data_IF_804938648128
#
_entry.id   IF_804938648128
#
_cell.length_a   1.000
_cell.length_b   1.000
_cell.length_c   1.000
_cell.angle_alpha   90.00
_cell.angle_beta   90.00
_cell.angle_gamma   90.00
#
_symmetry.space_group_name_H-M   'P 1'
#
loop_
_entity.id
_entity.type
_entity.pdbx_description
1 polymer ?
#
# COMPACT_ATOMS: atom_id res chain seq x y z
N UNK A 1 -2.55 0.08 -11.21
CA UNK A 1 -2.64 0.86 -10.15
C UNK A 1 -2.57 2.27 -11.18
N UNK A 2 -2.93 3.22 -10.81
CA UNK A 2 -2.41 4.51 -11.68
C UNK A 2 -1.77 5.53 -10.73
N UNK A 3 -0.75 6.32 -11.88
CA UNK A 3 -0.37 7.44 -10.82
C UNK A 3 0.20 8.40 -11.86
N UNK A 4 -0.81 9.45 -11.39
CA UNK A 4 -0.36 10.97 -12.02
C UNK A 4 1.01 11.41 -11.81
N UNK A 5 1.20 12.39 -12.95
CA UNK A 5 2.54 13.29 -13.14
C UNK A 5 1.59 14.48 -13.57
N UNK A 6 1.67 15.58 -12.91
CA UNK A 6 1.08 17.13 -13.35
C UNK A 6 2.19 17.85 -13.84
N UNK A 7 2.66 18.25 -14.59
CA UNK A 7 3.48 19.32 -15.39
C UNK A 7 3.39 19.70 -16.44
N UNK A 8 3.88 21.09 -16.97
CA UNK A 8 3.82 21.97 -17.84
C UNK A 8 5.15 22.24 -18.84
N UNK A 9 5.08 23.16 -19.69
CA UNK A 9 6.43 23.57 -20.52
C UNK A 9 7.34 23.92 -19.40
N UNK A 10 8.73 23.60 -20.06
CA UNK A 10 9.85 24.58 -19.09
C UNK A 10 10.49 23.57 -17.47
N UNK A 11 9.59 21.96 -18.13
CA UNK A 11 10.25 21.42 -16.68
C UNK A 11 11.41 20.99 -16.29
N UNK A 12 11.84 20.64 -15.89
CA UNK A 12 13.41 20.19 -15.44
C UNK A 12 13.25 17.90 -15.94
N UNK A 13 13.84 17.95 -16.89
CA UNK A 13 13.62 16.82 -17.65
C UNK A 13 13.64 15.20 -17.21
N UNK A 14 15.11 15.26 -15.88
CA UNK A 14 15.30 14.60 -15.13
C UNK A 14 13.70 13.82 -13.99
N UNK A 15 13.55 15.10 -13.50
CA UNK A 15 12.54 15.11 -12.36
C UNK A 15 10.84 14.96 -12.87
N UNK A 16 10.75 14.87 -14.50
CA UNK A 16 9.42 14.13 -14.98
C UNK A 16 10.40 12.27 -15.32
N UNK A 17 11.28 12.65 -16.30
CA UNK A 17 11.22 11.53 -16.70
C UNK A 17 11.64 10.16 -15.85
N UNK A 18 12.21 10.04 -14.76
CA UNK A 18 13.05 9.26 -14.00
C UNK A 18 11.76 8.91 -13.18
N UNK A 19 11.21 9.72 -12.67
CA UNK A 19 9.57 8.98 -12.20
C UNK A 19 8.92 8.33 -12.99
N UNK A 20 8.63 8.71 -13.81
CA UNK A 20 7.64 8.05 -15.28
C UNK A 20 8.06 6.83 -16.04
N UNK A 21 9.86 6.54 -15.76
CA UNK A 21 10.01 5.60 -16.51
C UNK A 21 10.07 4.46 -14.99
N UNK A 22 10.58 4.94 -13.81
CA UNK A 22 10.59 4.10 -12.55
C UNK A 22 9.31 3.41 -11.77
N UNK A 23 8.03 4.38 -11.86
CA UNK A 23 6.90 4.11 -11.91
C UNK A 23 6.43 2.75 -12.88
N UNK A 24 6.38 2.86 -14.29
CA UNK A 24 6.21 1.88 -15.33
C UNK A 24 7.19 1.06 -15.02
N UNK A 25 8.25 0.58 -14.53
CA UNK A 25 9.22 -0.82 -14.88
C UNK A 25 8.31 -1.28 -13.31
N UNK A 26 7.93 -0.70 -12.31
CA UNK A 26 6.85 -1.55 -11.26
C UNK A 26 5.55 -1.89 -11.58
N UNK A 27 5.36 -1.69 -12.68
CA UNK A 27 3.82 -1.84 -13.35
C UNK A 27 2.91 -1.07 -12.87
N UNK A 28 3.09 -0.10 -12.34
CA UNK A 28 2.24 1.25 -12.71
C UNK A 28 1.95 1.81 -14.29
N UNK A 29 0.53 2.27 -14.33
CA UNK A 29 -0.06 2.86 -15.22
C UNK A 29 0.34 4.31 -14.66
N UNK A 30 1.00 5.10 -15.81
CA UNK A 30 1.36 6.69 -15.46
C UNK A 30 1.27 7.53 -16.23
N UNK A 31 0.04 8.38 -15.85
CA UNK A 31 -0.45 9.52 -16.84
C UNK A 31 0.41 10.87 -16.23
N UNK A 32 0.60 11.61 -17.73
CA UNK A 32 1.26 12.87 -17.72
C UNK A 32 -0.50 13.83 -18.17
N UNK A 33 -0.21 15.10 -16.87
CA UNK A 33 -1.25 15.78 -17.55
C UNK A 33 -0.61 17.31 -17.63
N UNK A 34 -1.28 18.15 -18.07
CA UNK A 34 -0.84 19.86 -18.50
C UNK A 34 -2.50 20.37 -18.38
N UNK A 35 -1.89 21.67 -18.47
CA UNK A 35 -3.04 22.56 -18.30
C UNK A 35 -4.21 22.07 -19.97
N UNK A 36 -3.19 21.97 -20.52
CA UNK A 36 -4.10 21.68 -22.00
C UNK A 36 -3.16 19.98 -22.19
N UNK A 37 -4.11 19.28 -23.56
CA UNK A 37 -3.44 17.91 -23.87
C UNK A 37 -2.32 18.17 -24.82
N UNK A 38 -1.92 17.55 -24.88
CA UNK A 38 -0.72 17.26 -26.32
C UNK A 38 0.85 17.70 -25.67
N UNK A 39 1.92 18.04 -26.43
CA UNK A 39 3.14 17.92 -26.22
C UNK A 39 3.40 18.85 -25.38
N UNK A 40 4.33 18.78 -23.95
CA UNK A 40 5.05 19.59 -23.03
C UNK A 40 6.35 19.48 -23.36
N UNK A 41 7.18 20.27 -23.22
CA UNK A 41 9.10 20.33 -23.46
C UNK A 41 9.54 20.86 -22.50
N UNK A 42 10.49 19.84 -22.08
CA UNK A 42 11.75 20.39 -20.91
C UNK A 42 12.36 21.35 -21.21
N UNK A 43 13.42 21.37 -20.09
CA UNK A 43 14.09 22.67 -20.31
C UNK A 43 15.08 22.38 -20.99
N UNK A 44 15.71 20.77 -21.06
CA UNK A 44 17.10 20.26 -22.11
C UNK A 44 16.43 19.78 -23.26
N UNK A 45 15.07 20.14 -23.45
CA UNK A 45 14.53 19.87 -24.72
C UNK A 45 13.65 18.71 -25.03
N UNK A 46 13.83 17.92 -24.16
CA UNK A 46 12.53 16.95 -24.41
C UNK A 46 11.14 17.11 -24.21
N UNK A 47 10.55 16.24 -24.92
CA UNK A 47 9.24 16.49 -25.25
C UNK A 47 8.36 15.15 -24.96
N UNK A 48 7.35 15.38 -24.00
CA UNK A 48 6.82 14.30 -23.57
C UNK A 48 5.22 14.85 -23.80
N UNK A 49 4.09 13.33 -23.95
CA UNK A 49 3.02 13.53 -24.34
C UNK A 49 2.28 14.07 -22.82
N UNK A 50 1.33 14.73 -22.77
CA UNK A 50 0.68 14.99 -21.99
C UNK A 50 -0.96 15.04 -22.46
N UNK A 51 -1.05 13.38 -22.18
CA UNK A 51 -2.38 12.49 -22.63
C UNK A 51 -3.62 13.33 -21.95
N UNK A 52 -3.29 14.06 -20.64
CA UNK A 52 -4.85 14.66 -20.26
C UNK A 52 -4.49 16.20 -20.09
N UNK A 53 -5.52 16.71 -20.07
CA UNK A 53 -5.48 17.89 -19.54
C UNK A 53 -5.82 17.98 -18.16
N UNK A 54 -5.44 18.97 -17.10
CA UNK A 54 -6.04 18.87 -15.76
C UNK A 54 -7.13 18.87 -15.51
N UNK A 55 -8.31 18.87 -16.47
CA UNK A 55 -9.83 19.60 -16.56
C UNK A 55 -10.52 18.32 -16.33
N UNK A 56 -9.47 17.03 -16.94
CA UNK A 56 -10.06 15.31 -17.25
C UNK A 56 -9.61 14.97 -15.81
N UNK A 57 -8.68 15.25 -15.31
CA UNK A 57 -7.93 14.55 -14.04
C UNK A 57 -9.18 13.83 -12.80
N UNK A 58 -9.41 13.13 -12.48
CA UNK A 58 -10.19 12.39 -11.00
C UNK A 58 -9.53 12.11 -10.11
N UNK A 59 -9.29 12.82 -9.02
CA UNK A 59 -8.45 11.84 -8.02
C UNK A 59 -8.34 10.60 -7.66
N UNK A 60 -9.40 10.51 -7.37
CA UNK A 60 -9.80 8.97 -6.96
C UNK A 60 -9.56 7.83 -7.72
N UNK A 61 -8.90 8.40 -8.55
CA UNK A 61 -8.62 7.05 -9.77
C UNK A 61 -6.96 6.84 -9.45
N UNK A 62 -6.41 7.16 -9.10
CA UNK A 62 -5.02 7.45 -9.06
C UNK A 62 -4.96 7.29 -7.70
N UNK A 63 -3.46 6.69 -7.37
CA UNK A 63 -2.87 5.59 -6.33
C UNK A 63 -2.12 6.78 -5.58
N UNK A 64 -1.57 8.12 -6.40
CA UNK A 64 -0.40 8.80 -6.19
C UNK A 64 0.12 10.01 -6.98
N UNK A 65 0.43 10.94 -6.67
CA UNK A 65 0.51 12.37 -7.40
C UNK A 65 1.95 13.07 -7.35
N UNK A 66 2.82 12.67 -8.66
CA UNK A 66 3.97 13.51 -9.09
C UNK A 66 3.73 14.85 -9.38
N UNK A 67 4.91 16.13 -8.75
CA UNK A 67 5.07 17.03 -9.26
C UNK A 67 6.43 17.61 -9.27
N UNK A 68 6.66 17.06 -10.54
CA UNK A 68 8.65 17.34 -11.20
C UNK A 68 8.80 19.36 -10.46
N UNK A 69 10.05 19.72 -10.85
CA UNK A 69 10.32 20.69 -10.70
C UNK A 69 10.61 21.26 -12.09
N UNK A 70 11.60 22.16 -12.08
CA UNK A 70 11.65 23.11 -13.56
C UNK A 70 10.86 24.61 -13.29
N UNK A 71 10.50 24.91 -14.46
CA UNK A 71 9.87 26.28 -14.19
C UNK A 71 7.83 26.37 -14.34
N UNK A 72 7.94 24.73 -14.52
CA UNK A 72 6.95 24.17 -14.74
C UNK A 72 5.58 24.84 -13.69
N UNK A 73 6.07 24.95 -12.21
CA UNK A 73 5.58 24.74 -11.40
C UNK A 73 4.78 26.54 -11.19
N UNK A 74 5.51 27.02 -11.49
CA UNK A 74 5.60 28.74 -11.59
C UNK A 74 3.88 29.24 -11.98
N UNK A 75 3.70 28.31 -13.37
CA UNK A 75 2.76 28.48 -14.18
C UNK A 75 1.03 27.22 -13.44
N UNK A 76 1.52 26.27 -13.15
CA UNK A 76 1.16 25.07 -12.51
C UNK A 76 0.03 25.74 -11.18
N UNK A 77 0.87 26.54 -10.40
CA UNK A 77 0.22 26.77 -9.44
C UNK A 77 -0.75 28.06 -9.17
N UNK A 78 -1.02 28.35 -10.27
CA UNK A 78 -1.68 29.68 -10.31
C UNK A 78 -3.48 28.81 -11.22
N UNK A 79 -3.21 28.12 -11.36
CA UNK A 79 -4.49 27.24 -12.08
C UNK A 79 -5.33 26.68 -10.69
N UNK A 80 -6.68 27.10 -10.33
CA UNK A 80 -7.32 26.42 -9.56
C UNK A 80 -7.73 24.93 -9.48
N UNK A 81 -7.82 24.30 -10.59
CA UNK A 81 -8.12 22.83 -11.14
C UNK A 81 -7.22 22.62 -10.70
N UNK A 82 -5.58 23.03 -10.55
CA UNK A 82 -4.38 21.87 -10.41
C UNK A 82 -4.31 21.86 -9.00
N UNK A 83 -4.90 22.99 -7.75
CA UNK A 83 -5.13 23.16 -6.53
C UNK A 83 -5.89 22.24 -5.62
N UNK A 84 -7.22 22.27 -6.68
CA UNK A 84 -7.67 21.30 -6.33
C UNK A 84 -7.59 19.76 -6.58
N UNK A 85 -7.07 19.52 -7.28
CA UNK A 85 -6.43 17.72 -7.74
C UNK A 85 -5.52 17.85 -6.30
N UNK A 86 -4.54 18.52 -6.32
CA UNK A 86 -3.39 18.28 -4.83
C UNK A 86 -4.62 17.93 -3.98
N UNK A 87 -5.08 19.37 -3.71
CA UNK A 87 -6.07 18.96 -2.28
C UNK A 87 -6.69 17.73 -2.38
N UNK A 88 -7.12 17.21 -3.73
CA UNK A 88 -8.04 16.09 -3.32
C UNK A 88 -7.17 14.63 -3.25
N UNK A 89 -5.97 14.89 -3.57
CA UNK A 89 -4.95 13.64 -3.22
C UNK A 89 -5.16 13.27 -1.61
N UNK A 90 -4.41 14.86 -1.42
CA UNK A 90 -3.94 15.17 0.13
C UNK A 90 -5.36 14.50 0.94
N UNK A 91 -6.73 15.06 0.81
CA UNK A 91 -7.96 14.68 1.46
C UNK A 91 -8.23 13.18 1.38
N UNK A 92 -7.65 12.38 0.58
CA UNK A 92 -7.77 11.02 0.39
C UNK A 92 -6.84 10.02 1.00
N UNK A 93 -5.55 11.33 1.61
CA UNK A 93 -4.36 10.18 1.89
C UNK A 93 -3.28 9.62 1.25
N UNK A 94 -3.38 9.74 0.04
CA UNK A 94 -2.76 9.78 -1.21
C UNK A 94 -1.22 10.00 -1.38
N UNK A 95 -0.42 9.33 -1.93
CA UNK A 95 0.96 10.23 -1.84
C UNK A 95 1.04 10.96 -2.72
N UNK A 96 2.00 12.12 -2.33
CA UNK A 96 2.17 13.45 -2.78
C UNK A 96 3.55 13.65 -3.12
N UNK A 97 4.30 13.51 -4.02
CA UNK A 97 5.42 13.54 -4.21
C UNK A 97 5.69 14.75 -5.08
N UNK A 98 6.72 15.77 -4.50
CA UNK A 98 6.83 17.21 -5.08
C UNK A 98 8.40 17.40 -5.11
N UNK A 99 9.22 17.62 -5.71
CA UNK A 99 10.40 18.10 -6.33
C UNK A 99 11.01 19.47 -6.43
N UNK A 100 11.97 19.96 -5.87
CA UNK A 100 12.89 20.94 -6.69
C UNK A 100 11.52 21.83 -6.17
N UNK A 101 11.15 22.59 -7.46
CA UNK A 101 10.27 23.88 -7.58
C UNK A 101 8.95 23.04 -8.02
N UNK A 102 8.52 21.73 -7.32
CA UNK A 102 7.28 20.96 -7.27
C UNK A 102 7.04 21.61 -5.68
N UNK A 103 7.42 21.43 -5.12
CA UNK A 103 6.97 22.07 -3.99
C UNK A 103 5.74 23.31 -3.68
N UNK A 104 5.85 24.24 -4.44
CA UNK A 104 5.47 25.60 -4.74
C UNK A 104 3.60 25.84 -5.08
N UNK A 105 3.77 23.97 -5.41
CA UNK A 105 2.20 24.28 -5.76
C UNK A 105 1.66 24.03 -4.25
N UNK A 106 2.34 23.15 -3.72
CA UNK A 106 1.93 22.67 -2.19
C UNK A 106 1.75 24.24 -1.81
N UNK A 107 2.38 24.87 -1.69
CA UNK A 107 2.59 26.54 -1.10
C UNK A 107 0.93 26.76 -1.71
N UNK A 108 0.85 26.63 -2.73
CA UNK A 108 -0.11 27.72 -3.07
C UNK A 108 -1.30 26.64 -2.81
N UNK A 109 -1.56 25.35 -2.51
CA UNK A 109 -2.49 25.16 -2.50
C UNK A 109 -2.81 24.67 -0.40
N UNK A 110 -2.18 25.20 0.10
CA UNK A 110 -2.01 25.75 1.54
C UNK A 110 -1.67 24.11 2.26
N UNK A 111 -0.76 23.56 1.98
CA UNK A 111 -0.67 21.89 2.43
C UNK A 111 0.12 22.31 3.22
N UNK A 112 0.92 23.00 3.25
CA UNK A 112 2.37 22.84 3.98
C UNK A 112 2.85 23.59 5.51
N UNK A 113 1.70 24.12 6.09
CA UNK A 113 1.71 25.04 7.17
C UNK A 113 1.78 24.03 8.43
N UNK A 114 2.58 24.02 9.38
CA UNK A 114 3.23 23.31 10.42
C UNK A 114 3.99 21.51 10.46
N UNK A 115 3.98 21.37 8.67
CA UNK A 115 4.37 20.26 8.12
C UNK A 115 6.07 20.44 7.87
N UNK A 116 6.80 19.34 8.05
CA UNK A 116 8.19 19.18 7.62
C UNK A 116 8.17 19.14 6.41
N UNK A 117 8.84 19.70 5.63
CA UNK A 117 9.21 20.01 4.07
C UNK A 117 10.94 20.31 3.74
N UNK A 118 11.21 20.26 2.36
CA UNK A 118 12.12 20.85 1.50
C UNK A 118 12.18 20.70 0.48
N UNK A 119 12.68 21.61 -0.66
CA UNK A 119 12.57 22.42 -1.40
C UNK A 119 13.87 22.48 -2.44
N UNK A 120 13.75 23.01 -3.39
CA UNK A 120 15.22 23.56 -4.32
C UNK A 120 15.55 24.96 -3.28
N UNK A 121 16.25 24.86 -3.42
CA UNK A 121 17.56 26.30 -2.34
C UNK A 121 16.51 27.36 -2.84
N UNK A 122 16.13 28.05 -3.90
CA UNK A 122 15.14 29.45 -4.18
C UNK A 122 14.39 29.15 -4.20
N UNK A 123 13.49 28.15 -3.60
CA UNK A 123 11.95 28.02 -3.07
C UNK A 123 12.17 27.82 -1.44
N UNK A 124 13.59 28.04 -0.53
CA UNK A 124 13.54 27.65 0.68
C UNK A 124 12.89 29.18 1.75
N UNK A 125 12.94 30.18 1.22
CA UNK A 125 12.12 31.34 2.04
C UNK A 125 10.78 31.54 2.01
N UNK A 126 10.04 31.23 0.50
CA UNK A 126 8.78 30.79 0.43
C UNK A 126 7.74 29.63 1.02
N UNK A 127 8.77 28.92 1.23
CA UNK A 127 8.34 27.35 1.82
C UNK A 127 8.12 27.61 3.50
N UNK A 128 9.44 28.35 3.66
CA UNK A 128 9.26 28.67 5.25
C UNK A 128 8.69 29.99 5.56
N UNK A 129 8.26 30.75 5.01
CA UNK A 129 6.92 31.77 4.74
C UNK A 129 5.49 31.41 5.17
N UNK A 130 5.30 30.46 4.34
CA UNK A 130 4.17 29.32 4.70
C UNK A 130 3.69 28.99 5.86
N UNK A 131 4.96 28.23 6.75
CA UNK A 131 4.91 27.98 7.82
C UNK A 131 5.15 26.52 7.71
N UNK A 132 5.90 26.03 7.00
CA UNK A 132 6.86 24.99 6.96
C UNK A 132 7.85 24.79 7.83
N UNK A 133 8.28 23.38 8.50
CA UNK A 133 9.20 23.62 9.17
C UNK A 133 10.54 22.98 7.93
N UNK A 134 11.43 24.01 7.27
CA UNK A 134 12.24 23.57 6.20
C UNK A 134 13.23 22.60 6.78
N UNK A 135 13.47 21.37 6.15
CA UNK A 135 14.65 20.30 6.39
C UNK A 135 15.65 20.37 5.26
N UNK A 136 16.86 20.78 4.97
CA UNK A 136 17.81 20.46 4.43
C UNK A 136 18.38 18.93 3.92
N UNK A 137 17.46 18.16 3.36
CA UNK A 137 17.55 16.59 3.73
C UNK A 137 17.18 16.53 2.35
N UNK A 138 17.53 15.08 1.36
CA UNK A 138 17.37 14.42 0.09
C UNK A 138 16.13 14.22 0.33
N UNK A 139 15.88 13.73 0.86
CA UNK A 139 14.24 13.46 1.32
C UNK A 139 13.30 13.66 2.18
N UNK A 140 12.40 14.30 2.60
CA UNK A 140 11.59 14.81 3.44
C UNK A 140 10.14 14.01 3.71
N UNK A 141 9.91 13.10 4.31
CA UNK A 141 8.59 12.54 3.95
C UNK A 141 7.60 13.00 5.65
N UNK A 142 6.61 13.41 5.09
CA UNK A 142 5.93 14.04 6.73
C UNK A 142 4.10 13.55 6.10
N UNK A 143 3.94 12.33 7.10
CA UNK A 143 2.44 11.73 6.69
C UNK A 143 2.63 11.36 5.13
N UNK A 144 1.53 12.14 4.15
CA UNK A 144 1.79 11.34 2.22
C UNK A 144 2.18 12.92 1.66
N UNK A 145 2.71 13.34 2.21
CA UNK A 145 3.78 14.44 1.88
C UNK A 145 5.05 13.95 1.22
N UNK A 146 5.83 13.96 0.59
CA UNK A 146 7.04 13.50 0.14
C UNK A 146 7.88 14.66 -0.80
N UNK A 147 8.48 15.53 -0.34
CA UNK A 147 9.58 16.27 -1.35
C UNK A 147 11.36 16.31 -0.82
N UNK A 148 11.43 16.38 -2.10
CA UNK A 148 13.21 16.41 -2.38
C UNK A 148 13.18 17.67 -3.12
N UNK A 149 14.74 17.87 -3.19
CA UNK A 149 15.65 19.14 -2.92
C UNK A 149 15.99 19.72 -4.83
N UNK A 150 16.50 18.38 -5.46
CA UNK A 150 17.03 18.56 -6.80
C UNK A 150 17.63 17.58 -7.37
N UNK A 151 17.74 17.28 -8.45
CA UNK A 151 17.84 15.75 -9.32
C UNK A 151 18.54 15.21 -8.60
N UNK A 152 19.80 15.21 -7.84
CA UNK A 152 20.83 14.51 -6.99
C UNK A 152 20.19 13.78 -5.83
N UNK A 153 18.59 13.86 -6.16
CA UNK A 153 17.77 13.31 -4.61
C UNK A 153 16.88 12.39 -5.28
N UNK A 154 16.77 12.35 -6.90
CA UNK A 154 15.91 11.47 -7.17
C UNK A 154 15.70 9.67 -6.89
N UNK A 155 16.90 8.98 -6.15
CA UNK A 155 16.93 7.73 -5.85
C UNK A 155 16.43 8.10 -4.49
N UNK A 156 16.73 8.89 -3.67
CA UNK A 156 16.15 9.02 -2.25
C UNK A 156 14.35 9.52 -2.20
N UNK A 157 14.14 10.14 -3.28
CA UNK A 157 12.78 10.90 -3.81
C UNK A 157 12.13 9.55 -4.00
N UNK A 158 11.99 8.70 -5.42
CA UNK A 158 11.69 7.63 -5.92
C UNK A 158 11.61 6.37 -4.92
N UNK A 159 12.10 6.41 -3.82
CA UNK A 159 12.65 5.08 -2.93
C UNK A 159 10.87 5.34 -1.86
N UNK A 160 11.31 6.78 -1.26
CA UNK A 160 9.97 6.73 -0.72
C UNK A 160 8.79 6.80 -1.15
N UNK A 161 8.30 7.45 -2.09
CA UNK A 161 7.55 7.05 -3.13
C UNK A 161 7.04 6.03 -3.12
N UNK A 162 7.84 5.52 -4.03
CA UNK A 162 8.00 3.46 -4.11
C UNK A 162 7.41 3.09 -2.49
N UNK A 163 8.03 3.31 -1.22
CA UNK A 163 7.69 2.74 -0.36
C UNK A 163 6.23 3.16 -0.13
N UNK A 164 5.75 4.50 -0.03
CA UNK A 164 3.70 4.69 -0.16
C UNK A 164 3.03 4.16 -1.08
N UNK A 165 3.31 3.72 -2.59
CA UNK A 165 2.65 3.25 -3.15
C UNK A 165 1.74 1.87 -3.14
N UNK A 166 3.80 1.22 -2.70
CA UNK A 166 3.09 -0.35 -2.38
C UNK A 166 2.69 -0.51 -0.94
N UNK A 167 2.42 0.38 -0.48
CA UNK A 167 1.73 0.09 1.06
C UNK A 167 2.90 -0.34 2.33
N UNK A 168 4.30 0.13 1.47
CA UNK A 168 4.84 -0.68 2.63
C UNK A 168 5.09 0.33 4.04
N UNK A 169 4.22 0.98 4.61
CA UNK A 169 4.14 1.10 5.91
C UNK A 169 4.51 -0.08 6.65
N UNK A 170 5.57 0.64 7.98
CA UNK A 170 6.21 0.03 8.46
C UNK A 170 5.39 0.06 9.74
N UNK A 171 5.40 -0.46 10.61
CA UNK A 171 4.52 -0.74 11.98
C UNK A 171 5.20 -1.68 12.90
N UNK A 172 6.49 -0.72 13.44
CA UNK A 172 7.73 -1.21 14.63
C UNK A 172 6.97 -1.65 15.51
N UNK A 173 7.01 -3.00 16.37
CA UNK A 173 6.87 -3.07 17.30
C UNK A 173 4.95 -3.72 17.92
N UNK A 174 4.58 -3.77 16.73
CA UNK A 174 3.34 -4.45 16.63
C UNK A 174 3.00 -6.38 17.52
N UNK A 175 4.07 -6.72 17.44
CA UNK A 175 3.93 -8.23 17.64
C UNK A 175 5.88 -8.57 17.88
N UNK A 176 5.78 -9.21 19.10
CA UNK A 176 6.90 -9.65 19.26
C UNK A 176 7.17 -11.29 18.78
N UNK A 177 8.27 -11.78 18.93
CA UNK A 177 8.45 -13.24 18.49
C UNK A 177 9.72 -13.38 19.95
N UNK A 178 9.20 -14.30 20.43
CA UNK A 178 9.53 -14.43 21.76
C UNK A 178 10.57 -13.52 22.48
N UNK A 179 9.49 -12.54 22.70
CA UNK A 179 9.64 -11.18 23.09
C UNK A 179 10.78 -10.05 22.28
N UNK A 180 11.14 -10.21 21.04
CA UNK A 180 11.90 -9.36 20.33
C UNK A 180 10.89 -8.56 19.59
N UNK A 181 10.87 -7.46 19.21
CA UNK A 181 9.96 -6.63 18.71
C UNK A 181 10.55 -7.14 17.20
N UNK A 182 9.06 -7.17 16.13
CA UNK A 182 9.32 -7.10 15.30
C UNK A 182 8.41 -5.70 14.22
N UNK A 183 8.37 -5.84 12.77
CA UNK A 183 7.88 -4.62 11.96
C UNK A 183 6.85 -5.41 11.31
N UNK A 184 5.41 -4.94 10.96
CA UNK A 184 4.71 -5.67 10.16
C UNK A 184 5.04 -4.76 8.87
N UNK A 185 4.05 -4.89 8.00
CA UNK A 185 4.15 -4.28 6.44
C UNK A 185 3.22 -4.42 6.19
N UNK A 186 2.05 -3.11 6.15
CA UNK A 186 1.09 -2.72 5.26
C UNK A 186 0.35 -2.21 6.38
N UNK A 187 -0.96 -1.57 6.01
CA UNK A 187 -2.11 -1.10 6.91
C UNK A 187 -2.51 -1.95 8.17
N UNK A 188 -3.31 -1.03 8.61
CA UNK A 188 -3.99 -1.76 9.83
C UNK A 188 -5.31 -1.69 9.47
N UNK A 189 -5.71 -3.17 9.61
CA UNK A 189 -7.02 -3.38 8.86
C UNK A 189 -8.20 -3.56 10.23
N UNK A 190 -9.27 -2.97 10.36
CA UNK A 190 -10.30 -2.43 11.12
C UNK A 190 -11.73 -3.21 10.84
N UNK A 191 -12.53 -3.82 11.64
CA UNK A 191 -13.68 -4.06 11.46
C UNK A 191 -14.59 -3.15 10.94
N UNK A 192 -15.84 -3.47 10.00
CA UNK A 192 -15.97 -2.05 9.32
C UNK A 192 -15.82 -2.04 7.84
N UNK A 193 -14.37 -2.07 7.52
CA UNK A 193 -14.04 -1.62 6.25
C UNK A 193 -14.51 -2.39 4.91
N UNK A 194 -13.87 -2.51 4.33
CA UNK A 194 -14.27 -3.34 2.83
C UNK A 194 -12.48 -4.20 2.99
N UNK A 195 -12.88 -4.92 2.70
CA UNK A 195 -11.35 -6.33 2.92
C UNK A 195 -10.79 -5.92 1.67
N UNK A 196 -9.41 -6.01 1.80
CA UNK A 196 -8.37 -5.80 0.68
C UNK A 196 -8.36 -7.06 -0.21
N UNK A 197 -8.14 -6.99 -1.36
CA UNK A 197 -8.36 -8.25 -2.64
C UNK A 197 -6.84 -8.35 -2.29
N UNK A 198 -6.60 -9.52 -2.64
CA UNK A 198 -5.16 -10.17 -2.43
C UNK A 198 -5.45 -11.59 -3.62
N UNK A 199 -3.91 -12.05 -4.16
CA UNK A 199 -3.90 -12.98 -4.63
C UNK A 199 -2.86 -14.20 -4.17
N UNK A 200 -2.78 -14.67 -3.83
CA UNK A 200 -2.19 -16.18 -3.40
C UNK A 200 -2.19 -17.43 -4.00
N UNK A 201 -2.03 -18.34 -3.91
CA UNK A 201 -1.67 -18.95 -5.21
C UNK A 201 -2.28 -20.83 -3.92
N UNK A 202 -2.88 -21.88 -4.67
CA UNK A 202 -3.18 -23.40 -4.12
C UNK A 202 -1.47 -24.30 -4.01
N UNK A 203 -1.80 -25.26 -3.80
CA UNK A 203 -0.86 -26.58 -4.01
C UNK A 203 -0.65 -26.48 -5.71
N UNK A 204 -1.55 -26.43 -6.73
CA UNK A 204 -1.05 -26.52 -8.03
C UNK A 204 -0.19 -25.36 -8.40
N UNK A 205 -0.19 -24.41 -7.56
CA UNK A 205 0.70 -22.83 -8.45
C UNK A 205 -0.38 -21.89 -8.92
N UNK A 206 -2.16 -22.63 -8.52
CA UNK A 206 -2.90 -21.84 -9.26
C UNK A 206 -3.45 -20.61 -8.28
N UNK A 207 -3.80 -19.14 -9.04
CA UNK A 207 -4.08 -18.25 -8.17
C UNK A 207 -5.46 -18.55 -7.93
N UNK A 208 -5.34 -17.67 -6.24
CA UNK A 208 -6.73 -17.74 -5.76
C UNK A 208 -6.81 -16.32 -4.92
N UNK A 209 -8.03 -15.42 -5.55
CA UNK A 209 -7.71 -14.46 -5.11
C UNK A 209 -9.53 -14.39 -4.02
N UNK A 210 -9.57 -12.85 -3.72
CA UNK A 210 -10.80 -12.69 -2.71
C UNK A 210 -12.08 -13.25 -3.57
N UNK A 211 -11.97 -12.73 -4.74
CA UNK A 211 -13.38 -12.87 -5.27
C UNK A 211 -13.64 -14.45 -5.79
N UNK A 212 -13.24 -15.53 -5.45
CA UNK A 212 -13.32 -16.23 -5.17
C UNK A 212 -14.11 -17.00 -4.62
N UNK A 213 -14.21 -16.63 -3.16
CA UNK A 213 -14.95 -16.63 -1.67
C UNK A 213 -16.21 -15.80 -1.98
N UNK A 214 -16.71 -15.32 -3.48
CA UNK A 214 -17.57 -14.35 -2.91
C UNK A 214 -19.15 -15.22 -2.41
N UNK A 215 -19.76 -14.06 -2.12
CA UNK A 215 -20.96 -14.74 -1.48
C UNK A 215 -21.01 -15.04 -0.22
N UNK A 216 -19.69 -16.09 0.33
CA UNK A 216 -19.68 -16.47 1.42
C UNK A 216 -18.79 -15.59 2.64
N UNK A 217 -18.94 -16.03 3.72
CA UNK A 217 -18.82 -16.19 5.35
C UNK A 217 -17.20 -16.37 5.17
N UNK A 218 -16.17 -15.47 4.73
CA UNK A 218 -14.73 -16.19 4.89
C UNK A 218 -13.82 -15.80 6.23
N UNK A 219 -13.56 -17.00 6.51
CA UNK A 219 -12.78 -17.38 7.91
C UNK A 219 -11.49 -17.02 7.31
N UNK A 220 -9.86 -16.18 7.56
CA UNK A 220 -8.86 -16.05 6.84
C UNK A 220 -7.65 -16.27 8.48
N UNK A 221 -7.25 -17.38 8.57
CA UNK A 221 -6.41 -17.97 9.59
C UNK A 221 -4.72 -17.82 9.07
N UNK A 222 -4.29 -17.42 9.61
CA UNK A 222 -2.91 -16.97 9.19
C UNK A 222 -1.93 -17.00 10.45
N UNK A 223 -1.14 -18.03 9.45
CA UNK A 223 0.58 -18.44 10.33
C UNK A 223 1.60 -18.31 9.79
N UNK A 224 2.61 -18.30 10.71
CA UNK A 224 3.79 -17.58 10.34
C UNK A 224 4.45 -18.60 8.95
N UNK A 225 4.42 -19.96 9.69
CA UNK A 225 4.67 -21.26 8.99
C UNK A 225 3.53 -22.56 9.68
N UNK A 226 3.11 -23.67 8.57
CA UNK A 226 2.55 -24.54 9.03
C UNK A 226 3.70 -25.83 9.10
N UNK A 227 4.87 -25.68 9.49
CA UNK A 227 5.76 -26.54 9.60
C UNK A 227 6.54 -26.50 11.34
N UNK A 228 5.58 -25.46 11.82
CA UNK A 228 5.66 -25.31 13.43
C UNK A 228 4.83 -26.07 14.22
N UNK A 229 4.81 -26.03 15.89
CA UNK A 229 4.03 -26.93 16.55
C UNK A 229 2.61 -26.11 16.83
N UNK A 230 2.88 -25.17 16.72
CA UNK A 230 1.81 -24.11 17.17
C UNK A 230 1.02 -23.64 16.00
N UNK A 231 1.35 -23.34 14.77
CA UNK A 231 0.81 -23.43 13.45
C UNK A 231 -0.27 -24.81 13.29
N UNK A 232 0.52 -25.73 13.49
CA UNK A 232 0.22 -27.12 13.15
C UNK A 232 -1.36 -27.12 14.36
N UNK A 233 -1.03 -27.12 15.54
CA UNK A 233 -2.56 -26.97 16.21
C UNK A 233 -3.49 -25.94 15.63
N UNK A 234 -2.99 -24.92 15.14
CA UNK A 234 -3.51 -23.63 14.86
C UNK A 234 -4.76 -24.21 13.29
N UNK A 235 -4.19 -24.84 12.66
CA UNK A 235 -4.54 -25.64 11.24
C UNK A 235 -5.19 -26.95 11.69
N UNK A 236 -4.69 -27.53 12.44
CA UNK A 236 -5.72 -28.22 13.04
C UNK A 236 -7.60 -28.10 13.80
N UNK A 237 -7.31 -27.11 14.74
CA UNK A 237 -8.43 -26.73 15.57
C UNK A 237 -9.35 -25.98 14.45
N UNK A 238 -8.77 -25.08 13.84
CA UNK A 238 -9.73 -24.35 12.56
C UNK A 238 -10.50 -25.35 11.52
N UNK A 239 -9.78 -27.14 10.83
CA UNK A 239 -10.25 -27.82 10.34
C UNK A 239 -11.05 -28.44 11.33
N UNK A 240 -11.08 -28.83 12.60
CA UNK A 240 -12.29 -29.41 13.17
C UNK A 240 -13.56 -28.69 13.19
N UNK A 241 -13.21 -27.72 13.83
CA UNK A 241 -14.12 -26.12 13.80
C UNK A 241 -15.32 -26.69 12.02
N UNK A 242 -13.89 -26.41 11.28
CA UNK A 242 -15.02 -26.20 9.78
C UNK A 242 -16.14 -27.26 9.37
N UNK A 243 -16.09 -28.47 10.19
CA UNK A 243 -16.58 -29.60 10.54
C UNK A 243 -18.62 -29.37 10.99
N UNK A 244 -18.13 -28.47 11.83
CA UNK A 244 -19.59 -27.87 12.80
C UNK A 244 -19.60 -26.24 11.57
N UNK A 245 -19.13 -26.08 10.56
CA UNK A 245 -19.97 -24.74 9.94
C UNK A 245 -20.85 -25.15 8.78
N UNK A 246 -21.48 -24.31 8.37
CA UNK A 246 -22.21 -24.26 6.89
C UNK A 246 -21.57 -23.84 5.87
N UNK A 247 -22.01 -24.95 5.14
CA UNK A 247 -21.74 -24.40 3.55
C UNK A 247 -21.24 -23.25 2.23
N UNK A 248 -22.10 -21.72 3.71
CA UNK A 248 -21.68 -20.44 2.96
C UNK A 248 -20.66 -19.83 4.21
N UNK A 249 -19.75 -20.87 5.20
CA UNK A 249 -18.43 -20.63 5.43
C UNK A 249 -17.49 -21.01 4.59
N UNK A 250 -16.44 -20.02 4.30
CA UNK A 250 -15.38 -20.94 3.93
C UNK A 250 -14.34 -20.52 5.08
N UNK A 251 -13.38 -21.48 5.06
CA UNK A 251 -12.02 -21.63 6.26
C UNK A 251 -10.99 -21.19 5.31
N UNK A 252 -10.13 -20.43 5.27
CA UNK A 252 -9.18 -20.62 4.66
C UNK A 252 -7.68 -20.57 5.77
N UNK A 253 -6.27 -21.13 5.42
CA UNK A 253 -5.16 -20.53 6.19
C UNK A 253 -4.10 -20.46 5.09
N UNK A 254 -3.89 -19.05 5.61
CA UNK A 254 -2.51 -18.49 4.88
C UNK A 254 -1.40 -18.61 5.22
N UNK A 255 -0.13 -18.88 4.78
CA UNK A 255 1.17 -18.46 5.38
C UNK A 255 2.18 -18.08 4.34
N UNK A 256 3.32 -17.93 4.41
CA UNK A 256 4.12 -17.92 3.38
C UNK A 256 4.92 -19.17 2.98
N UNK A 257 4.61 -20.68 3.37
CA UNK A 257 5.13 -21.61 2.92
C UNK A 257 5.14 -21.65 1.65
N UNK A 258 6.19 -22.71 1.00
CA UNK A 258 5.84 -22.61 -0.63
C UNK A 258 4.81 -24.12 -0.65
N UNK A 259 3.82 -24.11 -1.38
CA UNK A 259 2.90 -24.56 -1.54
C UNK A 259 3.24 -26.30 -1.69
N UNK A 260 4.19 -26.80 -2.05
CA UNK A 260 4.24 -28.17 -1.99
C UNK A 260 4.66 -28.68 -0.54
N UNK A 261 5.25 -27.77 0.40
CA UNK A 261 5.25 -28.03 1.76
C UNK A 261 3.74 -27.99 2.22
N UNK A 262 3.16 -26.86 2.02
CA UNK A 262 1.44 -26.96 2.52
C UNK A 262 1.16 -28.38 2.09
N UNK A 263 1.20 -28.56 0.38
CA UNK A 263 0.70 -30.10 0.19
C UNK A 263 0.92 -31.17 0.90
N UNK A 264 2.38 -31.03 1.29
CA UNK A 264 2.66 -32.60 1.95
C UNK A 264 2.20 -32.41 3.77
N UNK A 265 2.28 -31.24 4.41
CA UNK A 265 1.87 -30.94 5.54
C UNK A 265 0.21 -31.34 5.64
N UNK A 266 -0.33 -31.04 4.95
CA UNK A 266 -2.23 -31.03 4.75
C UNK A 266 -2.36 -32.58 4.65
N UNK A 267 -1.51 -33.30 4.12
CA UNK A 267 -1.63 -34.57 3.37
C UNK A 267 -1.68 -35.41 4.79
N UNK A 268 -0.21 -35.42 5.75
CA UNK A 268 0.27 -35.78 7.10
C UNK A 268 -0.79 -35.50 8.29
N UNK A 269 -1.08 -34.05 7.85
CA UNK A 269 -2.03 -33.86 9.23
C UNK A 269 -3.75 -34.34 9.05
N UNK A 270 -3.59 -34.21 8.08
CA UNK A 270 -5.18 -34.55 7.76
C UNK A 270 -6.03 -33.75 7.61
N UNK A 271 -5.60 -32.59 6.84
CA UNK A 271 -6.39 -31.34 6.82
C UNK A 271 -7.15 -31.27 5.76
N UNK A 272 -7.96 -31.28 5.64
CA UNK A 272 -9.33 -31.54 4.18
C UNK A 272 -10.41 -30.59 3.86
N UNK A 273 -10.82 -30.06 4.86
CA UNK A 273 -11.96 -28.77 5.28
C UNK A 273 -11.41 -27.71 5.34
N UNK A 274 -10.15 -26.94 5.07
CA UNK A 274 -9.45 -25.77 5.19
C UNK A 274 -8.64 -25.61 4.01
N UNK A 275 -8.49 -24.53 3.13
CA UNK A 275 -7.83 -24.10 2.25
C UNK A 275 -6.64 -23.75 2.51
N UNK A 276 -5.56 -24.31 2.36
CA UNK A 276 -4.04 -24.17 2.81
C UNK A 276 -3.47 -23.23 1.22
N UNK A 277 -2.87 -21.66 1.50
CA UNK A 277 -2.69 -21.01 0.35
C UNK A 277 -1.69 -20.48 1.28
N UNK A 278 -1.05 -20.38 0.05
CA UNK A 278 0.70 -19.27 -0.05
C UNK A 278 0.73 -18.62 -0.61
N UNK A 279 1.19 -17.37 0.35
CA UNK A 279 1.62 -16.01 -0.24
C UNK A 279 3.07 -15.96 -0.66
N UNK A 280 3.41 -16.75 -0.79
CA UNK A 280 5.17 -16.55 -1.05
C UNK A 280 5.57 -16.00 -2.38
N UNK A 281 4.54 -15.63 -3.66
CA UNK A 281 5.02 -15.15 -4.94
C UNK A 281 5.19 -13.89 -4.54
N UNK A 282 4.12 -12.98 -3.94
CA UNK A 282 4.18 -11.07 -4.30
C UNK A 282 3.89 -10.86 -2.78
N UNK A 283 3.23 -11.91 -1.98
CA UNK A 283 3.37 -11.40 -0.24
C UNK A 283 2.30 -10.14 -0.65
N UNK A 284 1.05 -10.72 -1.47
CA UNK A 284 0.00 -9.81 -1.88
C UNK A 284 -0.80 -9.48 -0.77
N UNK A 285 -1.18 -10.94 -0.07
CA UNK A 285 -2.37 -10.84 1.10
C UNK A 285 -1.27 -10.19 2.45
N UNK A 286 -0.08 -10.55 2.64
CA UNK A 286 0.71 -9.75 4.39
C UNK A 286 0.96 -8.97 3.88
N UNK A 287 0.87 -7.71 2.93
CA UNK A 287 0.92 -6.54 2.61
C UNK A 287 -0.10 -6.06 2.70
N UNK A 288 -1.34 -6.27 2.13
CA UNK A 288 -2.47 -5.54 1.85
C UNK A 288 -3.15 -5.79 3.19
N UNK A 289 -3.17 -6.66 4.12
CA UNK A 289 -3.85 -6.83 4.95
C UNK A 289 -2.77 -6.50 6.75
N UNK A 290 -1.34 -6.29 6.18
CA UNK A 290 -0.60 -5.90 7.40
C UNK A 290 0.31 -6.57 7.92
N UNK A 291 0.38 -7.83 8.10
CA UNK A 291 1.03 -8.99 8.55
C UNK A 291 2.12 -9.55 8.23
N UNK A 292 2.63 -9.12 6.75
CA UNK A 292 4.08 -9.32 6.44
C UNK A 292 4.86 -9.08 7.53
N UNK A 293 5.49 -9.61 8.28
CA UNK A 293 6.95 -9.60 8.95
C UNK A 293 7.97 -8.85 7.66
N UNK A 294 8.49 -7.93 8.05
CA UNK A 294 9.66 -7.14 7.28
C UNK A 294 10.92 -8.38 7.72
N UNK A 295 11.19 -8.32 8.66
CA UNK A 295 12.90 -9.42 8.95
C UNK A 295 12.45 -10.50 8.81
N UNK A 296 11.61 -11.32 9.00
CA UNK A 296 11.78 -12.81 8.53
C UNK A 296 10.73 -12.95 6.84
N UNK A 297 10.25 -11.92 6.56
CA UNK A 297 9.44 -12.45 5.21
C UNK A 297 8.46 -13.88 5.33
N UNK A 298 7.58 -13.90 6.83
CA UNK A 298 6.70 -14.39 7.62
C UNK A 298 5.93 -13.50 7.50
N UNK A 299 4.46 -14.50 7.61
CA UNK A 299 3.07 -13.91 8.08
C UNK A 299 3.29 -13.47 9.32
N UNK A 300 2.62 -12.45 10.12
CA UNK A 300 2.36 -12.59 11.21
C UNK A 300 1.18 -13.33 11.90
N UNK A 301 1.01 -14.21 12.91
CA UNK A 301 -0.17 -14.73 13.37
C UNK A 301 -1.31 -14.28 13.64
N UNK A 302 -2.55 -14.34 12.73
CA UNK A 302 -3.47 -13.19 13.19
C UNK A 302 -5.02 -14.33 12.23
N UNK A 303 -5.99 -13.71 13.03
CA UNK A 303 -7.44 -14.22 12.75
C UNK A 303 -7.78 -12.76 11.70
N UNK A 304 -9.03 -13.02 10.28
CA UNK A 304 -9.61 -12.17 10.27
C UNK A 304 -11.03 -12.53 9.55
N UNK A 305 -12.20 -12.24 9.82
CA UNK A 305 -13.36 -12.90 9.71
C UNK A 305 -14.15 -11.43 8.48
N UNK A 306 -14.54 -11.92 7.12
CA UNK A 306 -15.20 -11.32 6.36
C UNK A 306 -16.53 -11.71 5.75
N UNK A 307 -17.70 -10.97 6.00
CA UNK A 307 -18.82 -11.29 5.55
C UNK A 307 -19.31 -11.18 4.21
N UNK A 308 -20.48 -11.41 3.81
CA UNK A 308 -20.65 -12.08 2.17
C UNK A 308 -20.95 -11.10 1.62
N UNK A 309 -20.83 -9.77 2.16
CA UNK A 309 -20.98 -8.35 1.74
C UNK A 309 -19.00 -7.71 1.45
N UNK A 310 -18.41 -8.92 1.52
CA UNK A 310 -16.83 -8.82 1.32
C UNK A 310 -16.36 -7.47 2.59
N UNK A 311 -17.11 -7.64 3.71
CA UNK A 311 -16.68 -5.88 4.66
C UNK A 311 -16.39 -6.95 5.77
N UNK A 312 -14.80 -6.26 6.51
CA UNK A 312 -14.01 -7.18 7.85
C UNK A 312 -15.03 -7.25 8.87
N UNK A 313 -15.51 -7.82 9.38
CA UNK A 313 -16.20 -7.71 10.43
C UNK A 313 -15.24 -8.50 12.27
N UNK A 314 -13.96 -9.15 11.62
CA UNK A 314 -13.37 -9.63 12.69
C UNK A 314 -11.86 -9.64 12.61
N UNK A 315 -11.14 -8.86 13.67
CA UNK A 315 -9.37 -8.70 13.32
C UNK A 315 -8.84 -8.99 14.41
N UNK A 316 -7.73 -10.13 14.91
CA UNK A 316 -7.15 -10.11 15.75
C UNK A 316 -5.75 -10.68 15.64
N UNK A 317 -4.54 -9.92 15.27
CA UNK A 317 -3.33 -9.95 15.28
C UNK A 317 -2.56 -10.21 16.72
N UNK A 318 -1.78 -11.67 16.94
CA UNK A 318 -1.87 -12.19 18.18
C UNK A 318 -0.36 -11.48 18.67
N UNK A 319 -0.62 -10.18 19.71
CA UNK A 319 0.87 -9.61 20.06
C UNK A 319 2.54 -10.53 20.18
N UNK A 320 2.11 -11.95 20.58
CA UNK A 320 3.37 -12.67 20.61
C UNK A 320 3.54 -13.61 19.52
N UNK A 321 3.68 -14.10 18.32
CA UNK A 321 3.81 -14.90 17.49
C UNK A 321 3.58 -16.09 17.74
N UNK A 322 4.49 -16.87 18.76
CA UNK A 322 4.66 -18.24 19.65
C UNK A 322 3.20 -18.56 20.40
N UNK A 323 2.15 -18.17 20.42
CA UNK A 323 0.98 -17.98 20.98
C UNK A 323 -0.40 -18.66 20.05
N UNK A 324 -1.21 -18.69 20.67
CA UNK A 324 -2.44 -19.24 19.70
C UNK A 324 -3.64 -17.96 19.53
N UNK A 325 -4.30 -17.93 18.71
CA UNK A 325 -5.37 -16.80 18.54
C UNK A 325 -6.78 -17.34 19.52
N UNK A 326 -7.71 -16.01 19.42
CA UNK A 326 -8.72 -16.59 20.71
C UNK A 326 -9.61 -17.16 19.14
N UNK A 327 -9.53 -18.17 19.17
CA UNK A 327 -10.25 -18.89 18.44
C UNK A 327 -11.99 -19.28 18.84
N UNK A 328 -12.56 -18.69 20.01
CA UNK A 328 -13.75 -19.11 20.25
C UNK A 328 -14.59 -17.53 19.81
N UNK A 329 -13.75 -16.19 19.63
CA UNK A 329 -13.94 -14.81 19.26
C UNK A 329 -14.27 -14.79 17.91
N UNK A 330 -13.29 -15.48 17.44
CA UNK A 330 -13.45 -15.48 15.88
C UNK A 330 -14.50 -16.40 15.41
N UNK A 331 -14.82 -17.53 16.07
CA UNK A 331 -15.91 -18.58 15.51
C UNK A 331 -17.31 -17.56 15.84
N UNK A 332 -17.14 -16.59 17.25
CA UNK A 332 -19.08 -16.65 17.62
C UNK A 332 -18.91 -15.27 16.57
N UNK A 333 -18.16 -14.82 16.40
CA UNK A 333 -18.44 -13.38 15.14
C UNK A 333 -19.13 -14.35 13.72
N UNK A 334 -18.77 -15.61 13.06
CA UNK A 334 -19.07 -16.15 12.01
C UNK A 334 -20.18 -16.89 12.71
N UNK A 335 -21.02 -16.90 13.62
CA UNK A 335 -22.36 -17.37 13.83
C UNK A 335 -23.11 -16.28 13.77
N UNK A 336 -22.93 -15.14 14.63
CA UNK A 336 -23.41 -14.15 14.46
C UNK A 336 -24.04 -13.44 12.94
N UNK A 337 -23.17 -13.66 11.71
CA UNK A 337 -23.14 -13.31 10.50
C UNK A 337 -24.17 -14.54 9.89
N UNK A 338 -24.43 -15.50 10.31
CA UNK A 338 -24.78 -16.67 9.83
C UNK A 338 -26.54 -16.40 9.25
#
# INVERSE_FOLDING_TARGET
>A
MRVLIISADQFEDSELLFPYYRLREEGFEVDIASLERGKIRGKRGYEVEAGLSVEEVKPEEYAGLVLPGGKAPAKLRENPRVLEIVKGFYGAGKPIAAICHGPQILISAGLLKDRKATCYRSVKDELSACGANYLDQEVVVDGQIITSRQPSDLPAFMQALMKKLKGLEERPGLVTFQGQPLTLLGPEIKPGLKAPDFTVVDKDLKPVNLSDFKDQILVISVTPSLDTPVCDLQARRFNQEAAGLSDKVAVINISMDLPFAIARFCTQAGIDRVYALSDYQEASFGRNYGVLIKELRLLSRAVFVIDSNGLVRYVEIVPEITQEPDYEKALSVVKELK
#
